data_IF_226968045660
#
_entry.id   IF_226968045660
#
_cell.length_a   1.000
_cell.length_b   1.000
_cell.length_c   1.000
_cell.angle_alpha   90.00
_cell.angle_beta   90.00
_cell.angle_gamma   90.00
#
_symmetry.space_group_name_H-M   'P 1'
#
loop_
_entity.id
_entity.type
_entity.pdbx_description
1 polymer ?
#
# COMPACT_ATOMS: atom_id res chain seq x y z
N UNK A 1 -3.64 2.01 14.51
CA UNK A 1 -4.33 2.16 12.77
C UNK A 1 -5.29 0.89 12.63
N UNK A 2 -6.65 1.18 11.92
CA UNK A 2 -7.38 0.22 11.79
C UNK A 2 -8.11 0.88 10.30
N UNK A 3 -8.20 -0.41 9.35
CA UNK A 3 -9.05 -0.27 8.30
C UNK A 3 -10.13 -0.73 8.44
N UNK A 4 -11.29 -0.23 7.88
CA UNK A 4 -12.69 -0.66 7.13
C UNK A 4 -12.61 -1.20 6.26
N UNK A 5 -13.14 -1.95 5.85
CA UNK A 5 -13.60 -2.96 4.67
C UNK A 5 -13.68 -1.91 3.47
N UNK A 6 -13.04 -2.33 2.32
CA UNK A 6 -13.20 -1.43 0.87
C UNK A 6 -14.92 -0.93 0.55
N UNK A 7 -15.67 -1.81 0.46
CA UNK A 7 -16.90 -1.79 0.42
C UNK A 7 -18.15 -1.63 1.45
N UNK A 8 -17.22 -1.02 2.48
CA UNK A 8 -17.67 -0.73 3.98
C UNK A 8 -17.87 0.82 3.96
N UNK A 9 -18.59 1.79 4.24
CA UNK A 9 -18.80 3.19 5.20
C UNK A 9 -18.77 3.19 5.83
N UNK A 10 -17.69 4.37 6.56
CA UNK A 10 -17.96 5.19 7.94
C UNK A 10 -16.74 5.56 8.52
N UNK A 11 -15.41 5.68 7.91
CA UNK A 11 -14.35 6.28 8.52
C UNK A 11 -14.29 7.79 8.43
N UNK A 12 -15.61 8.77 8.24
CA UNK A 12 -15.49 9.75 8.25
C UNK A 12 -16.47 10.44 9.03
N UNK A 13 -16.29 9.43 9.98
CA UNK A 13 -16.73 9.20 11.45
C UNK A 13 -16.18 9.68 12.91
N UNK A 14 -16.72 10.29 13.80
CA UNK A 14 -15.86 10.26 15.15
C UNK A 14 -16.05 9.01 15.41
N UNK A 15 -16.66 8.19 15.62
CA UNK A 15 -16.36 6.83 16.07
C UNK A 15 -16.60 5.69 14.84
N UNK A 16 -15.91 4.36 15.12
CA UNK A 16 -16.18 3.70 13.92
C UNK A 16 -15.97 2.07 14.45
N UNK A 17 -17.33 1.44 14.08
CA UNK A 17 -17.15 -0.22 14.39
C UNK A 17 -16.24 -0.97 13.29
N UNK A 18 -15.13 -1.48 13.94
CA UNK A 18 -14.29 -2.18 13.09
C UNK A 18 -13.62 -3.63 13.65
N UNK A 19 -13.78 -4.50 12.87
CA UNK A 19 -12.99 -6.34 13.31
C UNK A 19 -11.59 -6.19 13.66
N UNK A 20 -11.62 -6.45 14.76
CA UNK A 20 -10.25 -6.96 15.07
C UNK A 20 -8.92 -7.06 14.70
N UNK A 21 -9.46 -7.75 13.50
CA UNK A 21 -8.48 -8.68 12.24
C UNK A 21 -8.05 -7.16 11.51
N UNK A 22 -8.75 -6.32 11.73
CA UNK A 22 -7.91 -5.06 10.72
C UNK A 22 -7.52 -3.52 11.55
N UNK A 23 -7.55 -4.18 12.77
CA UNK A 23 -6.52 -3.34 13.75
C UNK A 23 -5.26 -3.50 13.83
N UNK A 24 -4.02 -2.29 13.79
CA UNK A 24 -2.74 -2.86 14.33
C UNK A 24 -2.04 -1.74 14.69
N UNK A 25 -1.35 -1.75 15.70
CA UNK A 25 -0.76 -0.80 16.58
C UNK A 25 -0.01 -0.07 15.60
N UNK A 26 -0.36 1.44 15.99
CA UNK A 26 0.45 2.32 15.25
C UNK A 26 1.97 2.62 15.64
N UNK A 27 3.24 2.12 14.84
CA UNK A 27 4.32 2.85 14.68
C UNK A 27 4.83 3.69 15.91
N UNK A 28 5.70 3.97 16.66
CA UNK A 28 5.48 4.79 17.91
C UNK A 28 6.28 6.21 16.98
N UNK A 29 6.75 5.86 15.82
CA UNK A 29 7.73 6.91 15.70
C UNK A 29 7.25 7.66 14.31
N UNK A 30 5.80 7.47 14.13
CA UNK A 30 5.13 8.31 12.63
C UNK A 30 3.74 8.93 13.49
N UNK A 31 3.27 10.05 13.00
CA UNK A 31 2.04 10.74 12.99
C UNK A 31 1.30 10.15 13.03
N UNK A 32 -0.25 10.31 13.40
CA UNK A 32 -1.68 9.74 13.66
C UNK A 32 -1.79 10.18 11.76
N UNK A 33 -1.14 11.33 10.97
CA UNK A 33 -1.73 11.56 9.84
C UNK A 33 -0.73 10.52 8.83
N UNK A 34 0.20 10.64 9.25
CA UNK A 34 0.93 9.18 8.68
C UNK A 34 0.49 8.09 8.71
N UNK A 35 -0.17 7.20 9.99
CA UNK A 35 -0.35 5.94 9.74
C UNK A 35 -1.43 5.96 9.97
N UNK A 36 -2.86 6.92 9.18
CA UNK A 36 -4.66 7.22 8.86
C UNK A 36 -4.07 7.32 7.65
N UNK A 37 -3.00 7.88 6.52
CA UNK A 37 -2.94 7.86 5.06
C UNK A 37 -2.13 6.18 4.53
N UNK A 38 -1.37 5.79 5.46
CA UNK A 38 -0.74 4.45 4.90
C UNK A 38 -2.05 3.16 4.55
N UNK A 39 -2.63 2.80 5.73
CA UNK A 39 -3.00 1.35 5.54
C UNK A 39 -4.09 0.82 4.14
N UNK A 40 -4.68 1.81 3.51
CA UNK A 40 -5.13 1.40 2.55
C UNK A 40 -4.39 1.62 1.36
N UNK A 41 -3.41 2.12 0.77
CA UNK A 41 -2.50 2.24 -0.17
C UNK A 41 -1.22 0.67 0.12
N UNK A 42 -1.35 0.48 1.13
CA UNK A 42 -0.43 -0.48 1.62
C UNK A 42 -1.57 -1.82 1.55
N UNK A 43 -2.73 -2.40 1.58
CA UNK A 43 -2.81 -3.57 1.33
C UNK A 43 -3.39 -3.62 0.18
N UNK A 44 -3.93 -1.82 -0.68
CA UNK A 44 -4.39 -2.65 -1.99
C UNK A 44 -3.03 -3.08 -2.67
N UNK A 45 -1.57 -2.08 -2.84
CA UNK A 45 -0.49 -2.60 -2.99
C UNK A 45 -0.33 -4.31 -3.33
N UNK A 46 -0.18 -4.30 -1.64
CA UNK A 46 0.20 -6.22 -1.26
C UNK A 46 -1.00 -6.88 -2.00
N UNK A 47 -2.12 -6.70 -2.08
CA UNK A 47 -3.13 -7.60 -3.08
C UNK A 47 -2.81 -7.83 -4.51
N UNK A 48 -2.11 -6.74 -5.16
CA UNK A 48 -2.06 -6.61 -6.30
C UNK A 48 -0.48 -7.49 -6.12
N UNK A 49 0.25 -7.03 -5.42
CA UNK A 49 1.77 -7.73 -5.90
C UNK A 49 1.80 -8.88 -5.28
N UNK A 50 1.19 -9.18 -3.76
CA UNK A 50 1.29 -10.36 -3.13
C UNK A 50 0.32 -11.48 -3.78
N UNK A 51 -1.02 -11.38 -3.77
CA UNK A 51 -1.76 -11.74 -3.85
C UNK A 51 -2.30 -12.19 -5.44
N UNK A 52 -2.23 -11.03 -6.48
CA UNK A 52 -2.24 -11.68 -7.93
C UNK A 52 -1.29 -11.79 -8.38
N UNK A 53 -0.27 -11.18 -8.36
CA UNK A 53 0.95 -11.46 -9.31
C UNK A 53 1.97 -12.57 -8.55
N UNK A 54 1.63 -12.73 -7.31
CA UNK A 54 2.78 -13.54 -6.80
C UNK A 54 4.14 -12.76 -6.64
N UNK A 55 4.26 -11.63 -6.75
CA UNK A 55 5.57 -11.53 -6.21
C UNK A 55 6.08 -11.50 -4.50
N UNK A 56 7.18 -11.44 -4.40
CA UNK A 56 7.01 -11.49 -2.84
C UNK A 56 8.68 -11.54 -2.76
N UNK A 57 9.17 -10.97 -1.82
CA UNK A 57 10.55 -10.78 -1.59
C UNK A 57 11.46 -12.21 -2.06
N UNK A 58 11.32 -13.53 -1.64
CA UNK A 58 11.79 -14.15 -2.22
C UNK A 58 12.25 -15.22 -3.98
N UNK A 59 11.11 -14.05 -4.49
CA UNK A 59 11.24 -13.90 -6.28
C UNK A 59 11.22 -12.67 -6.76
N UNK A 60 11.40 -11.84 -6.25
CA UNK A 60 11.42 -10.25 -6.44
C UNK A 60 12.79 -9.45 -7.53
N UNK A 61 13.98 -10.45 -6.86
CA UNK A 61 15.15 -10.15 -7.64
C UNK A 61 15.26 -11.05 -9.11
N UNK A 62 14.22 -11.36 -9.78
CA UNK A 62 14.25 -11.76 -11.13
C UNK A 62 13.11 -11.13 -11.64
N UNK A 63 12.20 -10.43 -11.04
CA UNK A 63 10.99 -9.55 -11.29
C UNK A 63 10.97 -8.34 -12.31
N UNK A 64 10.21 -8.16 -12.77
CA UNK A 64 10.24 -6.66 -13.80
C UNK A 64 8.75 -6.25 -13.53
N UNK A 65 8.24 -5.07 -13.10
CA UNK A 65 6.94 -4.50 -12.66
C UNK A 65 6.66 -3.06 -13.52
N UNK A 66 6.00 -2.92 -14.20
CA UNK A 66 5.26 -1.89 -15.22
C UNK A 66 4.39 -1.31 -13.79
N UNK A 67 4.45 -0.03 -13.21
CA UNK A 67 3.07 0.56 -12.38
C UNK A 67 2.54 1.80 -12.99
N UNK A 68 1.13 1.32 -13.18
CA UNK A 68 0.76 3.30 -13.54
C UNK A 68 0.10 3.82 -12.88
N UNK A 69 0.20 5.10 -13.11
CA UNK A 69 0.29 6.34 -11.94
C UNK A 69 1.40 6.18 -10.38
N UNK A 70 2.07 6.12 -10.81
CA UNK A 70 3.43 6.18 -9.68
C UNK A 70 3.54 7.06 -8.91
N UNK A 71 2.97 8.08 -9.24
CA UNK A 71 3.32 9.28 -8.99
C UNK A 71 1.78 9.13 -7.29
N UNK A 72 0.80 8.65 -7.40
CA UNK A 72 -0.55 8.37 -6.59
C UNK A 72 -0.39 7.25 -5.96
N UNK A 73 -0.88 7.48 -4.58
CA UNK A 73 -0.82 6.98 -2.98
C UNK A 73 -0.57 5.39 -3.43
N UNK A 74 -1.28 4.63 -4.17
CA UNK A 74 -1.09 2.85 -4.26
C UNK A 74 0.08 2.89 -5.36
N UNK A 75 0.54 3.80 -6.22
CA UNK A 75 1.36 3.84 -6.81
C UNK A 75 3.21 3.98 -5.84
N UNK A 76 2.74 4.47 -5.46
CA UNK A 76 4.41 5.41 -5.01
C UNK A 76 4.23 4.02 -3.17
N UNK A 77 3.12 3.79 -2.66
CA UNK A 77 3.67 2.23 -2.17
C UNK A 77 3.89 1.12 -2.56
N UNK A 78 3.37 0.95 -3.68
CA UNK A 78 4.04 -0.51 -3.82
C UNK A 78 5.44 -0.07 -4.92
N UNK A 79 5.83 1.46 -5.34
CA UNK A 79 7.38 1.18 -5.73
C UNK A 79 8.23 0.80 -4.55
N UNK A 80 7.83 1.94 -3.25
CA UNK A 80 8.41 1.28 -2.01
C UNK A 80 8.76 0.04 -1.66
N UNK A 81 7.67 -0.47 -1.25
CA UNK A 81 7.46 -2.45 -1.20
C UNK A 81 8.53 -2.89 -2.14
N UNK A 82 8.51 -3.23 -4.00
CA UNK A 82 9.03 -3.57 -4.44
C UNK A 82 10.86 -3.70 -4.32
N UNK A 83 10.92 -1.74 -3.94
CA UNK A 83 12.46 -1.62 -4.09
C UNK A 83 13.32 -2.09 -2.38
N UNK A 84 12.13 -2.33 -1.75
CA UNK A 84 12.41 -3.12 -0.73
C UNK A 84 13.11 -4.37 -0.46
N UNK A 85 11.99 -5.22 -1.57
CA UNK A 85 12.40 -6.40 -2.01
C UNK A 85 13.56 -7.00 -2.71
N UNK A 86 14.45 -5.87 -3.39
CA UNK A 86 15.60 -5.58 -4.24
C UNK A 86 14.81 -6.26 -5.57
N UNK A 87 13.72 -5.58 -6.31
CA UNK A 87 13.17 -6.29 -7.74
C UNK A 87 14.32 -5.70 -8.62
N UNK A 88 14.51 -6.55 -9.69
CA UNK A 88 15.25 -6.66 -10.28
C UNK A 88 15.22 -4.68 -11.39
N UNK A 89 14.10 -4.60 -11.51
CA UNK A 89 13.17 -3.63 -12.39
C UNK A 89 11.92 -3.17 -11.80
N UNK A 90 11.88 -1.72 -11.71
CA UNK A 90 10.59 -0.86 -11.80
C UNK A 90 10.60 0.02 -12.85
N UNK A 91 8.96 0.01 -13.39
CA UNK A 91 9.25 1.15 -14.65
C UNK A 91 7.96 1.94 -13.98
N UNK A 92 7.86 2.94 -14.33
CA UNK A 92 6.48 3.68 -13.54
C UNK A 92 6.11 4.98 -14.89
N UNK A 93 4.69 4.73 -14.85
CA UNK A 93 4.47 6.18 -15.45
C UNK A 93 3.53 6.99 -14.61
N UNK A 94 3.49 8.00 -14.55
CA UNK A 94 2.77 9.27 -13.77
C UNK A 94 2.38 10.39 -15.31
N UNK A 95 1.19 11.34 -15.06
CA UNK A 95 1.00 12.27 -16.35
C UNK A 95 2.00 13.33 -16.46
N UNK A 96 1.96 14.22 -15.50
CA UNK A 96 2.76 15.16 -16.17
C UNK A 96 3.66 15.50 -14.80
N UNK A 97 5.56 15.82 -14.79
CA UNK A 97 5.95 16.68 -14.25
C UNK A 97 5.63 17.97 -13.43
N UNK A 98 4.21 18.86 -13.90
CA UNK A 98 3.76 19.75 -13.66
C UNK A 98 2.47 20.15 -15.14
#
# INVERSE_FOLDING_TARGET
MAVVDPFSSGTHAEFVVVNESNCVLKPTNISYIDGAAFPYTACTAWSALVSVARINPYNATSQRVLIHGGAGGIGTTAVQMLKAWNISKVVVTCSNDW
#
